data_IF_195971709582
#
_entry.id   IF_195971709582
#
_cell.length_a   1.000
_cell.length_b   1.000
_cell.length_c   1.000
_cell.angle_alpha   90.00
_cell.angle_beta   90.00
_cell.angle_gamma   90.00
#
_symmetry.space_group_name_H-M   'P 1'
#
loop_
_entity.id
_entity.type
_entity.pdbx_description
1 polymer ?
#
# COMPACT_ATOMS: atom_id res chain seq x y z
N UNK A 1 27.38 20.04 1.41
CA UNK A 1 26.42 20.04 0.93
C UNK A 1 25.24 19.33 1.76
N UNK A 2 24.38 19.33 2.56
CA UNK A 2 23.63 18.44 3.50
C UNK A 2 22.93 18.26 2.43
N UNK A 3 22.75 16.59 2.84
CA UNK A 3 21.73 15.65 2.48
C UNK A 3 20.03 15.83 3.47
N UNK A 4 19.40 15.27 2.36
CA UNK A 4 17.98 15.35 3.62
C UNK A 4 18.15 13.53 4.58
N UNK A 5 17.81 13.92 6.03
CA UNK A 5 18.29 12.86 6.89
C UNK A 5 16.68 11.99 6.81
N UNK A 6 15.91 12.17 6.02
CA UNK A 6 14.73 11.37 6.11
C UNK A 6 14.23 11.54 4.47
N UNK A 7 13.47 10.79 4.37
CA UNK A 7 12.83 10.92 2.53
C UNK A 7 11.67 11.66 2.90
N UNK A 8 11.70 12.72 1.65
CA UNK A 8 10.50 13.76 1.70
C UNK A 8 9.26 13.42 1.62
N UNK A 9 9.45 12.47 0.38
CA UNK A 9 8.26 11.58 0.04
C UNK A 9 7.93 9.95 0.29
N UNK A 10 7.07 9.25 1.24
CA UNK A 10 6.67 8.05 1.24
C UNK A 10 5.67 7.30 0.95
N UNK A 11 5.59 6.47 -0.04
CA UNK A 11 4.80 5.71 -1.00
C UNK A 11 4.89 4.27 0.01
N UNK A 12 3.66 4.01 1.04
CA UNK A 12 3.12 2.94 1.60
C UNK A 12 2.27 2.16 0.43
N UNK A 13 1.99 0.77 0.69
CA UNK A 13 1.70 -0.04 -0.36
C UNK A 13 0.90 -0.93 0.45
N UNK A 14 -0.52 -1.33 0.95
CA UNK A 14 -1.22 -1.65 1.88
C UNK A 14 -1.58 -3.38 0.79
N UNK A 15 -1.86 -4.37 1.18
CA UNK A 15 -1.99 -5.71 0.59
C UNK A 15 -2.73 -7.10 1.25
N UNK A 16 -3.61 -6.37 2.28
CA UNK A 16 -4.72 -7.65 3.02
C UNK A 16 -5.83 -7.04 3.62
N UNK A 17 -6.59 -7.76 3.62
CA UNK A 17 -7.91 -7.28 4.36
C UNK A 17 -8.00 -6.58 5.55
N UNK A 18 -7.76 -6.29 6.16
CA UNK A 18 -7.20 -5.77 7.38
C UNK A 18 -6.29 -4.42 6.80
N UNK A 19 -7.00 -3.33 6.47
CA UNK A 19 -6.40 -1.87 5.61
C UNK A 19 -5.47 -1.35 7.35
N UNK A 20 -4.25 -2.00 7.23
CA UNK A 20 -3.35 -1.62 8.18
C UNK A 20 -3.86 -0.26 8.53
N UNK A 21 -3.31 0.17 9.71
CA UNK A 21 -3.90 1.98 9.96
C UNK A 21 -3.27 2.83 9.18
N UNK A 22 -3.43 3.46 7.92
CA UNK A 22 -2.40 3.71 6.97
C UNK A 22 -2.37 5.25 7.61
N UNK A 23 -3.35 5.57 8.65
CA UNK A 23 -3.53 7.02 9.26
C UNK A 23 -2.43 6.67 10.51
N UNK A 24 -2.31 5.75 11.08
CA UNK A 24 -1.10 5.39 12.24
C UNK A 24 -0.11 5.88 11.58
N UNK A 25 0.56 4.72 10.65
CA UNK A 25 1.95 4.83 9.61
C UNK A 25 2.39 6.53 9.08
N UNK A 26 1.12 7.12 8.81
CA UNK A 26 1.57 8.44 8.22
C UNK A 26 2.11 9.31 9.66
N UNK A 27 1.02 9.25 10.48
CA UNK A 27 1.42 9.94 11.94
C UNK A 27 3.02 9.70 12.11
N UNK A 28 2.75 8.04 12.81
CA UNK A 28 3.79 7.86 13.08
C UNK A 28 5.75 8.29 12.09
N UNK A 29 5.46 8.36 10.35
CA UNK A 29 5.87 8.76 9.41
C UNK A 29 6.59 10.43 9.84
N UNK A 30 5.47 11.34 9.44
CA UNK A 30 5.92 12.22 9.60
C UNK A 30 5.84 13.00 10.97
N UNK A 31 5.28 12.22 11.89
CA UNK A 31 5.92 12.75 13.60
C UNK A 31 6.95 12.57 14.43
N UNK A 32 7.49 11.00 13.67
CA UNK A 32 8.77 11.15 13.95
C UNK A 32 9.56 11.21 13.30
N UNK A 33 9.92 12.30 12.52
CA UNK A 33 10.67 12.70 11.58
C UNK A 33 10.52 14.29 11.79
N UNK A 34 9.97 14.81 12.87
CA UNK A 34 9.47 16.34 12.63
C UNK A 34 8.50 17.13 11.62
N UNK A 35 8.27 16.19 10.73
CA UNK A 35 7.49 17.36 9.63
C UNK A 35 8.64 17.14 8.23
N UNK A 36 10.18 16.45 8.45
CA UNK A 36 10.81 15.95 7.58
C UNK A 36 10.15 15.36 6.15
N UNK A 37 9.62 14.00 6.59
CA UNK A 37 8.69 13.58 5.92
C UNK A 37 7.60 14.49 5.83
N UNK A 38 7.72 14.95 4.52
CA UNK A 38 6.36 15.96 3.98
C UNK A 38 4.96 15.42 3.33
N UNK A 39 5.50 14.15 2.89
CA UNK A 39 4.18 13.38 2.38
C UNK A 39 4.09 12.19 1.98
N UNK A 40 3.46 11.74 2.85
CA UNK A 40 3.13 10.11 2.95
C UNK A 40 1.53 9.25 1.74
N UNK A 41 1.47 8.65 0.56
CA UNK A 41 0.77 8.44 -0.16
C UNK A 41 0.59 6.90 0.98
N UNK A 42 -0.31 6.35 1.09
CA UNK A 42 -0.95 4.98 1.82
C UNK A 42 -2.09 4.39 0.67
N UNK A 43 -1.51 3.47 -0.55
CA UNK A 43 -2.31 2.84 -1.47
C UNK A 43 -2.62 1.65 -0.54
N UNK A 44 -4.66 1.21 -0.76
CA UNK A 44 -4.90 0.05 -0.32
C UNK A 44 -5.13 -0.75 -1.33
N UNK A 45 -4.93 -1.32 -2.06
CA UNK A 45 -4.92 -3.00 -2.68
C UNK A 45 -6.08 -3.39 -2.47
N UNK A 46 -7.05 -3.67 -3.24
CA UNK A 46 -8.24 -4.55 -3.30
C UNK A 46 -7.85 -6.04 -3.27
N UNK A 47 -7.39 -7.01 -2.33
CA UNK A 47 -7.21 -8.22 -1.96
C UNK A 47 -8.86 -9.30 -2.44
N UNK A 48 -8.60 -10.15 -3.74
CA UNK A 48 -9.95 -10.89 -3.94
C UNK A 48 -11.26 -10.36 -4.43
N UNK A 49 -11.44 -9.07 -4.87
CA UNK A 49 -12.60 -8.51 -5.47
C UNK A 49 -13.53 -7.93 -4.22
N UNK A 50 -13.38 -7.82 -3.36
CA UNK A 50 -14.03 -7.29 -1.93
C UNK A 50 -14.43 -5.78 -1.68
N UNK A 51 -13.37 -4.61 -2.04
CA UNK A 51 -13.31 -3.64 -1.79
C UNK A 51 -12.50 -2.83 -3.10
N UNK A 52 -12.66 -1.67 -2.93
CA UNK A 52 -11.97 -0.76 -4.18
C UNK A 52 -10.74 -0.44 -3.90
N UNK A 53 -9.90 -0.63 -4.85
CA UNK A 53 -8.25 0.00 -4.62
C UNK A 53 -8.67 1.79 -4.58
N UNK A 54 -7.70 1.76 -3.33
CA UNK A 54 -7.98 3.16 -3.07
C UNK A 54 -6.58 4.01 -2.34
N UNK A 55 -6.61 5.22 -2.48
CA UNK A 55 -5.46 5.78 -1.74
C UNK A 55 -5.98 6.96 -0.89
N UNK A 56 -5.04 7.56 -0.15
CA UNK A 56 -5.02 8.15 1.00
C UNK A 56 -3.47 9.19 0.54
N UNK A 57 -3.81 10.03 1.05
CA UNK A 57 -2.64 10.86 1.11
C UNK A 57 -2.54 11.83 2.24
N UNK A 58 -1.09 12.04 2.98
CA UNK A 58 -0.97 13.03 4.34
C UNK A 58 0.12 14.03 4.46
N UNK A 59 -0.10 15.19 4.89
CA UNK A 59 0.82 16.28 5.20
C UNK A 59 1.18 16.68 6.46
N UNK A 60 2.56 17.26 6.65
CA UNK A 60 2.52 17.69 8.08
C UNK A 60 2.00 18.88 7.81
N UNK A 61 0.72 19.58 9.33
CA UNK A 61 0.63 20.54 9.37
C UNK A 61 1.27 21.19 10.63
N UNK A 62 1.65 22.60 10.90
CA UNK A 62 1.99 23.44 12.08
C UNK A 62 0.55 24.36 12.30
N UNK A 63 0.30 23.88 13.62
CA UNK A 63 -0.49 24.94 14.40
C UNK A 63 0.16 25.68 15.32
N UNK A 64 0.20 27.08 15.40
CA UNK A 64 0.75 27.90 16.16
C UNK A 64 -0.28 28.64 17.50
N UNK A 65 0.01 28.20 18.90
CA UNK A 65 -0.80 28.81 19.27
C UNK A 65 -0.31 30.13 20.43
N UNK A 66 -1.06 30.79 20.69
CA UNK A 66 -0.51 32.14 20.78
C UNK A 66 -0.40 32.24 22.81
N UNK A 67 1.09 32.52 22.56
CA UNK A 67 2.19 32.58 23.55
C UNK A 67 2.83 31.26 23.63
N UNK A 68 2.88 30.65 22.76
CA UNK A 68 3.89 29.02 22.82
C UNK A 68 5.19 29.78 21.71
N UNK A 69 6.53 29.23 22.17
CA UNK A 69 7.47 29.26 21.12
C UNK A 69 7.55 28.12 20.43
N UNK A 70 7.14 27.30 20.38
CA UNK A 70 7.23 26.21 19.21
C UNK A 70 5.54 25.78 18.84
N UNK A 71 5.84 25.75 17.51
CA UNK A 71 4.80 24.91 16.73
C UNK A 71 4.14 23.36 17.04
N UNK A 72 2.79 23.39 17.18
CA UNK A 72 2.06 22.36 17.05
C UNK A 72 2.42 21.38 15.91
N UNK A 73 2.92 20.70 15.90
CA UNK A 73 3.15 19.24 14.40
C UNK A 73 2.20 18.90 14.64
N UNK A 74 1.14 18.78 13.51
CA UNK A 74 0.13 17.80 13.14
C UNK A 74 0.06 16.89 12.26
N UNK A 75 -1.15 15.98 11.50
CA UNK A 75 -0.91 15.36 10.17
C UNK A 75 -2.28 15.91 9.69
N UNK A 76 -2.44 16.47 8.32
CA UNK A 76 -3.84 16.62 7.56
C UNK A 76 -3.75 15.24 6.73
N UNK A 77 -4.98 14.86 6.50
CA UNK A 77 -5.03 14.19 5.14
C UNK A 77 -5.70 14.75 4.01
N UNK A 78 -5.12 15.00 3.10
CA UNK A 78 -5.49 15.51 1.64
C UNK A 78 -6.55 14.40 0.85
N UNK A 79 -6.22 13.51 0.96
CA UNK A 79 -6.99 12.63 -0.04
C UNK A 79 -7.31 11.49 0.88
N UNK A 80 -8.57 11.42 1.30
CA UNK A 80 -9.11 10.38 2.20
C UNK A 80 -9.78 8.66 1.23
N UNK A 81 -9.70 7.88 0.92
CA UNK A 81 -9.81 6.70 0.49
C UNK A 81 -10.69 7.02 -0.90
N UNK A 82 -10.01 7.77 -1.86
CA UNK A 82 -10.04 7.67 -3.25
C UNK A 82 -10.03 6.55 -4.18
N UNK A 83 -10.92 5.82 -4.67
CA UNK A 83 -10.81 4.72 -5.63
C UNK A 83 -10.10 5.54 -7.02
N UNK A 84 -9.22 4.42 -7.51
CA UNK A 84 -8.45 4.38 -8.88
C UNK A 84 -8.70 3.27 -9.67
N UNK A 85 -9.30 1.98 -8.39
CA UNK A 85 -9.95 1.18 -9.49
C UNK A 85 -10.86 0.15 -8.26
N UNK A 86 -12.08 -0.19 -9.14
CA UNK A 86 -13.01 -0.39 -8.45
C UNK A 86 -12.54 -1.82 -8.15
N UNK A 87 -13.83 -2.40 -7.35
CA UNK A 87 -14.09 -3.92 -6.96
C UNK A 87 -13.71 -5.13 -7.80
N UNK A 88 -14.39 -4.88 -9.44
CA UNK A 88 -14.67 -5.11 -9.90
C UNK A 88 -13.70 -5.27 -11.30
N UNK A 89 -12.21 -4.20 -10.57
CA UNK A 89 -11.39 -4.39 -11.46
C UNK A 89 -11.23 -3.38 -12.64
N UNK A 90 -12.42 -2.56 -13.28
CA UNK A 90 -12.77 -0.92 -13.81
C UNK A 90 -12.03 -0.29 -12.83
N UNK A 91 -11.33 0.85 -14.14
CA UNK A 91 -10.44 2.30 -13.75
C UNK A 91 -11.08 2.69 -13.20
N UNK A 92 -11.00 3.78 -12.27
CA UNK A 92 -12.14 4.68 -12.00
C UNK A 92 -11.22 5.81 -11.42
N UNK A 93 -12.00 7.64 -11.78
CA UNK A 93 -11.31 8.38 -11.32
C UNK A 93 -10.01 8.90 -12.14
N UNK A 94 -10.14 8.77 -13.66
CA UNK A 94 -8.90 8.08 -14.05
C UNK A 94 -8.20 9.88 -14.59
N UNK A 95 -8.66 10.70 -14.40
CA UNK A 95 -9.13 12.21 -14.43
C UNK A 95 -7.93 13.10 -13.11
N UNK A 96 -8.45 11.84 -12.02
CA UNK A 96 -7.62 12.54 -10.93
C UNK A 96 -5.93 11.86 -10.65
N UNK A 97 -5.04 13.14 -10.12
CA UNK A 97 -3.92 12.58 -10.07
C UNK A 97 -3.77 13.04 -8.29
N UNK A 98 -2.50 12.53 -8.09
CA UNK A 98 -1.82 13.09 -6.71
C UNK A 98 -0.83 14.28 -7.11
N UNK A 99 -1.50 15.02 -6.38
CA UNK A 99 -0.45 16.49 -6.88
C UNK A 99 0.85 16.09 -5.86
N UNK A 100 2.06 16.60 -6.30
CA UNK A 100 3.22 16.40 -5.51
C UNK A 100 4.08 18.11 -5.74
N UNK A 101 4.27 18.88 -4.80
CA UNK A 101 5.39 19.74 -5.15
C UNK A 101 6.55 19.65 -5.07
N UNK A 102 7.43 20.00 -6.04
CA UNK A 102 9.10 19.39 -5.69
C UNK A 102 9.65 19.85 -4.15
N UNK A 103 8.78 21.15 -3.68
CA UNK A 103 9.35 21.32 -2.46
C UNK A 103 9.06 20.13 -1.22
N UNK A 104 8.42 18.92 -2.01
CA UNK A 104 7.96 18.01 -0.79
C UNK A 104 8.84 16.89 -0.71
N UNK A 105 9.92 16.88 -1.62
CA UNK A 105 11.08 15.65 -1.44
C UNK A 105 11.89 16.36 -0.93
N UNK A 106 12.11 17.33 -0.08
CA UNK A 106 13.12 17.71 0.95
C UNK A 106 12.71 18.56 2.13
N UNK A 107 13.59 18.64 3.42
CA UNK A 107 13.09 19.95 4.09
C UNK A 107 13.01 21.24 3.63
N UNK A 108 12.37 21.74 4.64
CA UNK A 108 12.30 23.27 4.03
C UNK A 108 13.72 23.96 3.57
N UNK A 109 14.29 24.05 4.65
CA UNK A 109 15.77 24.28 4.43
C UNK A 109 16.55 24.45 3.01
N UNK A 110 16.13 22.97 2.36
CA UNK A 110 16.47 22.11 1.11
C UNK A 110 15.70 22.81 -0.04
N UNK A 111 14.37 22.74 0.09
CA UNK A 111 13.37 22.98 -0.61
C UNK A 111 13.09 24.31 -1.17
N UNK A 112 13.64 25.40 -0.17
CA UNK A 112 12.88 26.74 -0.45
C UNK A 112 13.41 27.42 -1.67
N UNK A 113 14.02 26.86 -2.66
CA UNK A 113 14.38 27.60 -4.00
C UNK A 113 13.52 27.01 -4.84
N UNK A 114 12.91 26.14 -4.20
CA UNK A 114 11.73 25.22 -5.66
C UNK A 114 10.41 25.28 -5.33
N UNK A 115 10.07 26.22 -4.92
CA UNK A 115 8.42 27.34 -4.83
C UNK A 115 7.36 26.90 -6.04
N UNK A 116 6.32 26.30 -6.06
CA UNK A 116 5.81 26.52 -7.39
C UNK A 116 5.73 25.37 -8.32
N UNK A 117 6.79 24.66 -8.47
CA UNK A 117 6.75 23.42 -9.45
C UNK A 117 6.50 22.53 -8.78
N UNK A 118 5.38 21.49 -9.55
CA UNK A 118 4.92 20.75 -9.67
C UNK A 118 4.52 19.86 -10.15
N UNK A 119 5.22 18.06 -9.83
CA UNK A 119 4.48 16.81 -10.68
C UNK A 119 2.97 16.05 -10.33
N UNK A 120 2.62 15.13 -10.67
CA UNK A 120 1.82 14.51 -10.45
C UNK A 120 1.57 13.39 -10.73
N UNK A 121 1.29 12.31 -10.29
CA UNK A 121 0.90 10.67 -10.15
C UNK A 121 -0.88 10.65 -11.20
N UNK A 122 -0.92 10.62 -11.81
CA UNK A 122 -2.42 10.18 -12.61
C UNK A 122 -3.16 9.04 -11.97
N UNK A 123 -4.15 8.75 -11.51
CA UNK A 123 -5.16 7.68 -11.07
C UNK A 123 -4.94 6.30 -12.13
N UNK A 124 -5.29 6.92 -13.22
CA UNK A 124 -4.85 6.31 -14.61
C UNK A 124 -3.55 5.05 -14.42
N UNK A 125 -2.52 5.94 -13.92
CA UNK A 125 -0.94 5.45 -14.28
C UNK A 125 -1.37 4.18 -13.26
N UNK A 126 -1.77 4.47 -11.63
CA UNK A 126 -1.78 3.64 -10.99
C UNK A 126 -2.49 2.60 -11.38
N UNK A 127 -3.67 2.86 -11.97
CA UNK A 127 -4.76 1.52 -12.06
C UNK A 127 -3.71 0.73 -13.22
N UNK A 128 -3.44 1.24 -14.22
CA UNK A 128 -2.32 0.22 -15.10
C UNK A 128 -1.23 -0.42 -14.57
N UNK A 129 0.08 0.40 -13.53
CA UNK A 129 0.69 -0.21 -13.14
C UNK A 129 0.12 -1.49 -12.10
N UNK A 130 -0.88 -1.27 -11.52
CA UNK A 130 -1.34 -2.29 -10.83
C UNK A 130 -2.06 -3.81 -11.25
N UNK A 131 -2.82 -3.39 -12.75
CA UNK A 131 -2.82 -4.34 -13.81
C UNK A 131 -1.84 -5.28 -14.03
N UNK A 132 -1.14 -4.55 -14.68
CA UNK A 132 0.56 -4.74 -14.48
C UNK A 132 1.61 -5.67 -13.64
N UNK A 133 0.98 -5.42 -12.51
CA UNK A 133 1.65 -6.42 -11.14
C UNK A 133 1.09 -7.42 -11.05
N UNK A 134 -0.36 -7.48 -11.74
CA UNK A 134 -1.22 -8.89 -11.20
C UNK A 134 -0.86 -9.74 -12.45
N UNK A 135 -0.78 -9.29 -13.62
CA UNK A 135 -1.15 -9.92 -14.68
C UNK A 135 0.71 -10.39 -14.69
N UNK A 136 1.90 -9.85 -13.84
CA UNK A 136 3.11 -10.46 -13.64
C UNK A 136 2.91 -11.50 -12.66
N UNK A 137 2.18 -11.06 -11.56
CA UNK A 137 1.70 -12.36 -10.13
C UNK A 137 1.42 -13.52 -10.87
N UNK A 138 0.32 -13.73 -11.46
CA UNK A 138 -0.37 -14.05 -12.04
C UNK A 138 0.71 -15.31 -12.87
N UNK A 139 1.38 -15.06 -13.93
CA UNK A 139 2.47 -15.60 -14.61
C UNK A 139 3.54 -16.39 -14.04
N UNK A 140 3.80 -15.75 -12.37
CA UNK A 140 5.02 -16.71 -11.53
C UNK A 140 4.05 -17.71 -10.76
N UNK A 141 2.96 -17.27 -10.47
CA UNK A 141 2.06 -18.75 -9.66
C UNK A 141 1.71 -19.85 -10.90
N UNK A 142 1.22 -19.50 -12.34
CA UNK A 142 0.52 -20.18 -13.17
C UNK A 142 1.67 -21.13 -13.98
N UNK A 143 2.79 -20.20 -13.80
CA UNK A 143 4.01 -21.08 -14.95
C UNK A 143 5.11 -21.87 -14.55
N UNK A 144 5.39 -22.39 -15.19
CA UNK A 144 6.71 -23.17 -14.82
C UNK A 144 8.25 -22.77 -14.89
N UNK A 145 8.35 -20.90 -14.86
CA UNK A 145 9.44 -20.53 -14.71
C UNK A 145 10.74 -21.37 -14.87
N UNK A 146 11.47 -21.04 -15.17
CA UNK A 146 13.12 -21.50 -15.52
C UNK A 146 13.38 -21.45 -14.44
N UNK A 147 13.22 -22.46 -12.97
CA UNK A 147 14.09 -22.63 -11.80
C UNK A 147 15.56 -22.38 -12.17
N UNK A 148 16.22 -22.15 -10.96
CA UNK A 148 17.95 -22.28 -10.55
C UNK A 148 18.03 -24.18 -10.49
N UNK A 149 18.92 -24.73 -11.31
CA UNK A 149 19.22 -26.02 -10.46
C UNK A 149 20.00 -26.04 -9.53
N UNK A 150 20.29 -24.63 -8.78
CA UNK A 150 21.00 -24.86 -7.80
C UNK A 150 20.64 -25.00 -6.56
N UNK A 151 21.34 -26.35 -5.65
CA UNK A 151 20.56 -26.85 -4.46
C UNK A 151 21.65 -25.74 -3.25
N UNK A 152 20.45 -25.12 -2.95
CA UNK A 152 21.00 -24.29 -1.39
C UNK A 152 20.41 -24.54 -0.32
N UNK A 153 21.20 -24.17 0.57
CA UNK A 153 20.52 -24.34 2.11
C UNK A 153 20.26 -23.10 2.38
N UNK A 154 19.21 -22.29 2.87
CA UNK A 154 18.71 -21.04 3.54
C UNK A 154 18.97 -20.90 4.58
N UNK A 155 19.83 -19.97 5.13
CA UNK A 155 20.35 -19.25 6.26
C UNK A 155 18.91 -18.93 7.10
N UNK A 156 18.49 -19.29 8.08
CA UNK A 156 17.73 -18.46 8.95
C UNK A 156 18.02 -17.19 9.68
N UNK A 157 16.93 -16.07 9.03
CA UNK A 157 16.83 -14.81 9.40
C UNK A 157 17.46 -14.73 11.05
N UNK A 158 18.06 -13.64 11.67
CA UNK A 158 18.74 -13.52 12.82
C UNK A 158 17.62 -13.16 13.84
N UNK A 159 16.33 -13.04 14.04
CA UNK A 159 15.59 -12.18 14.38
C UNK A 159 16.23 -10.83 15.55
N UNK A 160 16.17 -9.59 14.96
CA UNK A 160 16.21 -8.58 15.89
C UNK A 160 15.01 -8.45 16.92
N UNK A 161 15.07 -7.58 18.12
CA UNK A 161 13.84 -7.80 18.78
C UNK A 161 12.67 -6.62 17.98
N UNK A 162 12.69 -5.79 16.88
CA UNK A 162 11.69 -5.81 16.78
C UNK A 162 10.38 -6.74 16.29
N UNK A 163 10.65 -7.84 15.98
CA UNK A 163 10.16 -8.92 15.36
C UNK A 163 9.43 -9.99 16.50
N UNK A 164 9.58 -9.30 17.71
CA UNK A 164 9.16 -10.17 19.03
C UNK A 164 7.21 -9.62 18.66
N UNK A 165 7.80 -8.52 18.99
CA UNK A 165 6.18 -7.45 19.32
C UNK A 165 5.14 -8.86 17.77
N UNK A 166 5.13 -8.70 16.36
CA UNK A 166 4.69 -8.97 15.58
C UNK A 166 4.70 -10.64 15.31
N UNK A 167 4.66 -11.44 15.51
CA UNK A 167 4.45 -12.73 15.88
C UNK A 167 3.20 -13.34 15.88
N UNK A 168 2.73 -12.16 17.05
CA UNK A 168 1.22 -13.08 17.68
C UNK A 168 0.51 -12.18 16.35
N UNK A 169 0.76 -11.21 15.36
CA UNK A 169 -0.29 -10.83 14.32
C UNK A 169 -0.10 -11.77 13.26
N UNK A 170 1.48 -12.69 13.10
CA UNK A 170 1.88 -13.59 11.91
C UNK A 170 0.45 -14.91 12.00
N UNK A 171 0.80 -15.40 13.31
CA UNK A 171 0.33 -16.24 14.37
C UNK A 171 -1.16 -16.10 13.58
N UNK A 172 -1.90 -15.45 13.78
CA UNK A 172 -3.25 -14.53 13.18
C UNK A 172 -3.96 -14.95 11.85
N UNK A 173 -2.49 -14.55 11.22
CA UNK A 173 -3.05 -14.53 9.63
C UNK A 173 -2.60 -15.94 9.13
N UNK A 174 -1.49 -16.46 9.64
CA UNK A 174 -1.61 -17.90 9.45
C UNK A 174 -3.17 -19.17 9.57
N UNK A 175 -4.05 -18.75 10.63
CA UNK A 175 -5.20 -18.97 10.67
C UNK A 175 -6.29 -18.81 9.96
N UNK A 176 -5.99 -17.46 9.57
CA UNK A 176 -7.28 -17.15 8.50
C UNK A 176 -6.74 -17.64 7.08
N UNK A 177 -5.46 -17.85 6.86
CA UNK A 177 -5.14 -18.23 5.60
C UNK A 177 -5.74 -19.39 5.26
N UNK A 178 -5.08 -20.44 6.64
CA UNK A 178 -5.82 -21.72 6.50
C UNK A 178 -7.40 -22.14 6.67
N UNK A 179 -8.08 -21.04 7.66
CA UNK A 179 -9.85 -21.23 7.52
C UNK A 179 -10.05 -20.53 5.97
N UNK A 180 -9.27 -19.74 4.85
CA UNK A 180 -9.97 -19.51 3.64
C UNK A 180 -9.27 -20.88 2.82
N UNK A 181 -8.47 -21.68 2.88
CA UNK A 181 -7.96 -22.82 2.00
C UNK A 181 -9.53 -23.77 2.15
N UNK A 182 -9.67 -23.83 3.88
CA UNK A 182 -10.45 -24.84 4.12
C UNK A 182 -12.35 -24.79 3.52
N UNK A 183 -12.15 -23.62 3.19
CA UNK A 183 -13.88 -22.69 2.92
C UNK A 183 -13.73 -23.12 1.43
N UNK A 184 -12.41 -23.19 0.93
CA UNK A 184 -12.57 -23.06 -0.95
C UNK A 184 -12.58 -24.70 -0.99
N UNK A 185 -11.59 -25.77 -0.27
CA UNK A 185 -12.16 -27.21 -0.69
C UNK A 185 -13.62 -27.50 -0.34
N UNK A 186 -14.45 -26.82 0.25
CA UNK A 186 -15.69 -27.49 0.64
C UNK A 186 -16.73 -26.81 -0.42
N UNK A 187 -16.49 -26.01 -1.29
CA UNK A 187 -17.05 -25.05 -2.39
C UNK A 187 -17.07 -26.29 -3.60
N UNK A 188 -15.69 -26.97 -3.75
CA UNK A 188 -15.25 -27.52 -4.81
C UNK A 188 -16.62 -29.01 -5.04
N UNK A 189 -16.18 -29.14 -3.46
CA UNK A 189 -17.05 -30.85 -3.64
C UNK A 189 -18.71 -31.03 -4.25
N UNK A 190 -19.02 -29.85 -4.16
CA UNK A 190 -20.78 -29.85 -4.62
C UNK A 190 -20.91 -30.03 -6.27
N UNK A 191 -20.17 -30.00 -6.99
CA UNK A 191 -20.27 -29.84 -8.19
C UNK A 191 -20.70 -31.61 -9.24
N UNK A 192 -22.08 -31.51 -9.18
CA UNK A 192 -22.87 -32.47 -10.00
C UNK A 192 -22.59 -32.22 -11.41
N UNK A 193 -22.66 -32.76 -12.06
CA UNK A 193 -22.85 -32.92 -13.65
C UNK A 193 -24.40 -33.11 -14.29
N UNK A 194 -24.70 -32.60 -14.97
CA UNK A 194 -26.23 -33.01 -15.76
C UNK A 194 -26.00 -33.95 -16.91
N UNK A 195 -27.09 -35.11 -16.39
CA UNK A 195 -26.88 -36.08 -17.41
C UNK A 195 -27.85 -35.52 -18.44
N UNK A 196 -27.55 -35.88 -19.68
CA UNK A 196 -27.98 -35.79 -20.95
C UNK A 196 -28.70 -37.45 -21.13
N UNK A 197 -30.42 -36.93 -20.95
CA UNK A 197 -30.73 -38.15 -21.67
C UNK A 197 -30.58 -37.81 -23.11
N UNK A 198 -30.72 -39.15 -23.75
CA UNK A 198 -30.52 -39.85 -25.13
C UNK A 198 -32.29 -39.59 -25.51
N UNK A 199 -32.26 -38.73 -26.76
CA UNK A 199 -34.14 -39.50 -27.52
C UNK A 199 -34.00 -40.93 -27.81
N UNK A 200 -35.07 -41.30 -27.56
CA UNK A 200 -35.73 -42.07 -28.02
C UNK A 200 -37.59 -41.81 -28.77
#
# INVERSE_FOLDING_TARGET
MYDAAYPGVVVEISYSQNGKDLKKLAWDYIVHSNGDIKVVVGIDINYGGMQDSTLSMWRPSYVHEEGEDMDLLEIQQEIKNQPFRAKDGSHVNQMKSIPLKLSDFAPDELSASFQGIQTEISYAKLAEVLTFAERMHRARESGPGIKSRRRTRKRRRSSSSMEEMKTDDEAKHRRQEEKAEERSAICDDNFVPPFRKRKS
#
